data_IF_690689847054
#
_entry.id   IF_690689847054
#
_cell.length_a   1.000
_cell.length_b   1.000
_cell.length_c   1.000
_cell.angle_alpha   90.00
_cell.angle_beta   90.00
_cell.angle_gamma   90.00
#
_symmetry.space_group_name_H-M   'P 1'
#
loop_
_entity.id
_entity.type
_entity.pdbx_description
1 polymer ?
#
# COMPACT_ATOMS: atom_id res chain seq x y z
N UNK A 1 28.82 -61.52 28.60
CA UNK A 1 28.94 -61.48 29.68
C UNK A 1 28.74 -60.50 30.40
N UNK A 2 27.61 -59.29 30.96
CA UNK A 2 27.74 -58.17 31.72
C UNK A 2 27.03 -57.34 30.74
N UNK A 3 25.76 -57.27 31.08
CA UNK A 3 24.74 -55.92 31.28
C UNK A 3 23.79 -56.16 32.62
N UNK A 4 23.56 -55.30 32.94
CA UNK A 4 23.23 -53.62 33.47
C UNK A 4 23.17 -53.35 34.59
N UNK A 5 23.28 -51.83 34.84
CA UNK A 5 22.76 -51.33 36.25
C UNK A 5 21.91 -50.37 35.57
N UNK A 6 20.71 -51.12 36.32
CA UNK A 6 19.10 -50.03 36.10
C UNK A 6 19.34 -48.61 37.09
N UNK A 7 18.50 -47.82 36.66
CA UNK A 7 17.18 -47.46 37.20
C UNK A 7 17.03 -46.88 38.58
N UNK A 8 16.97 -45.83 39.03
CA UNK A 8 16.88 -45.02 40.16
C UNK A 8 15.43 -44.49 39.89
N UNK A 9 13.87 -45.11 40.07
CA UNK A 9 12.80 -44.52 40.28
C UNK A 9 12.15 -44.08 39.48
N UNK A 10 11.12 -44.39 38.75
CA UNK A 10 9.91 -44.46 38.89
C UNK A 10 9.04 -44.35 40.08
N UNK A 11 8.37 -43.17 40.53
CA UNK A 11 7.20 -43.44 41.27
C UNK A 11 6.36 -42.11 41.02
N UNK A 12 5.21 -42.36 40.30
CA UNK A 12 3.88 -42.07 40.38
C UNK A 12 3.38 -40.93 41.53
N UNK A 13 2.59 -40.44 40.75
CA UNK A 13 0.81 -40.41 41.42
C UNK A 13 0.60 -38.91 40.27
N UNK A 14 -0.52 -39.67 39.56
CA UNK A 14 -1.60 -39.39 39.31
C UNK A 14 -2.26 -38.19 40.19
N UNK A 15 -2.73 -37.11 39.49
CA UNK A 15 -4.15 -37.04 39.91
C UNK A 15 -5.08 -35.36 39.13
N UNK A 16 -5.74 -36.02 38.59
CA UNK A 16 -6.59 -35.38 37.31
C UNK A 16 -8.04 -34.63 38.50
N UNK A 17 -8.39 -33.45 37.76
CA UNK A 17 -9.59 -32.97 38.12
C UNK A 17 -9.97 -32.12 37.88
N UNK A 18 -10.69 -31.58 37.06
CA UNK A 18 -12.32 -29.87 36.98
C UNK A 18 -11.06 -28.87 37.61
N UNK A 19 -11.71 -27.62 36.47
CA UNK A 19 -12.48 -26.43 36.53
C UNK A 19 -11.76 -25.44 37.65
N UNK A 20 -11.64 -24.19 37.13
CA UNK A 20 -12.63 -23.77 36.32
C UNK A 20 -12.16 -21.62 36.55
N UNK A 21 -12.82 -21.59 34.95
CA UNK A 21 -12.47 -19.70 35.41
C UNK A 21 -11.81 -18.95 35.31
N UNK A 22 -11.65 -18.08 34.22
CA UNK A 22 -10.64 -16.35 34.22
C UNK A 22 -9.55 -16.48 34.16
N UNK A 23 -9.14 -15.55 33.03
CA UNK A 23 -9.42 -14.13 32.97
C UNK A 23 -8.67 -13.84 31.46
N UNK A 24 -9.07 -13.50 30.48
CA UNK A 24 -8.80 -12.35 29.12
C UNK A 24 -7.84 -11.15 30.00
N UNK A 25 -6.72 -11.52 29.07
CA UNK A 25 -6.30 -10.46 28.79
C UNK A 25 -5.33 -10.34 27.72
N UNK A 26 -4.77 -9.35 27.00
CA UNK A 26 -3.82 -9.06 25.91
C UNK A 26 -2.91 -9.88 25.04
N UNK A 27 -3.68 -10.50 23.96
CA UNK A 27 -2.82 -10.82 22.47
C UNK A 27 -3.50 -9.80 21.90
N UNK A 28 -2.71 -8.19 22.14
CA UNK A 28 -3.01 -7.43 20.85
C UNK A 28 -2.54 -7.91 19.71
N UNK A 29 -3.34 -8.41 18.67
CA UNK A 29 -2.76 -8.75 17.30
C UNK A 29 -2.27 -7.60 16.78
N UNK A 30 -1.63 -7.85 16.01
CA UNK A 30 -0.95 -6.78 15.13
C UNK A 30 -1.48 -5.83 14.43
N UNK A 31 -2.82 -6.51 13.67
CA UNK A 31 -4.16 -6.29 12.92
C UNK A 31 -4.59 -4.59 13.56
N UNK A 32 -4.74 -5.04 15.05
CA UNK A 32 -5.40 -3.97 15.59
C UNK A 32 -4.66 -2.58 15.96
N UNK A 33 -2.94 -3.07 15.64
CA UNK A 33 -2.45 -2.01 15.97
C UNK A 33 -2.33 -1.02 14.63
N UNK A 34 -2.17 -1.67 13.62
CA UNK A 34 -2.23 -1.51 12.46
C UNK A 34 -3.59 -0.60 11.85
N UNK A 35 -5.11 -0.96 12.17
CA UNK A 35 -6.32 -0.30 12.45
C UNK A 35 -6.00 0.73 13.37
N UNK A 36 -5.04 1.11 14.69
CA UNK A 36 -5.17 2.09 15.03
C UNK A 36 -4.71 3.19 14.53
N UNK A 37 -3.61 2.76 13.81
CA UNK A 37 -2.49 3.50 12.91
C UNK A 37 -3.48 4.26 11.95
N UNK A 38 -3.82 3.40 11.38
CA UNK A 38 -5.66 4.04 10.32
C UNK A 38 -6.22 4.94 10.96
N UNK A 39 -6.66 4.56 12.13
CA UNK A 39 -7.37 5.75 12.81
C UNK A 39 -7.13 6.99 13.05
N UNK A 40 -5.33 7.07 13.40
CA UNK A 40 -5.05 8.21 14.03
C UNK A 40 -4.43 9.34 12.15
N UNK A 41 -4.67 8.25 11.41
CA UNK A 41 -3.67 9.27 10.10
C UNK A 41 -5.07 9.68 9.58
N UNK A 42 -6.50 9.16 9.36
CA UNK A 42 -7.64 9.94 8.78
C UNK A 42 -8.04 10.82 9.85
N UNK A 43 -7.71 10.96 11.29
CA UNK A 43 -8.04 12.23 12.48
C UNK A 43 -7.27 12.99 11.86
N UNK A 44 -5.78 13.29 11.68
CA UNK A 44 -5.10 14.08 11.46
C UNK A 44 -5.60 14.85 10.19
N UNK A 45 -6.16 14.12 9.13
CA UNK A 45 -6.55 14.49 7.76
C UNK A 45 -7.78 15.64 8.00
N UNK A 46 -9.02 15.21 9.07
CA UNK A 46 -9.85 16.33 9.11
C UNK A 46 -9.68 17.65 9.54
N UNK A 47 -8.79 17.94 10.20
CA UNK A 47 -8.53 18.92 11.25
C UNK A 47 -7.92 20.32 10.79
N UNK A 48 -7.34 20.03 9.34
CA UNK A 48 -6.44 21.00 8.86
C UNK A 48 -7.33 21.72 7.89
N UNK A 49 -8.93 21.43 8.04
CA UNK A 49 -9.68 21.99 7.05
C UNK A 49 -10.77 23.12 7.25
N UNK A 50 -9.96 24.31 8.36
CA UNK A 50 -10.60 25.42 8.68
C UNK A 50 -9.65 26.56 8.75
N UNK A 51 -9.22 27.37 8.35
CA UNK A 51 -9.50 28.84 8.53
C UNK A 51 -9.24 29.76 7.14
N UNK A 52 -10.54 30.22 6.74
CA UNK A 52 -11.16 31.47 6.05
C UNK A 52 -10.14 32.42 6.24
N UNK A 53 -9.88 32.97 5.26
CA UNK A 53 -9.06 34.36 5.16
C UNK A 53 -9.49 35.30 3.75
N UNK A 54 -10.69 36.21 4.48
CA UNK A 54 -11.69 37.04 3.81
C UNK A 54 -10.49 38.09 4.16
N UNK A 55 -9.70 38.62 2.53
CA UNK A 55 -9.15 39.68 2.74
C UNK A 55 -9.99 40.99 1.31
N UNK A 56 -10.82 41.79 2.09
CA UNK A 56 -11.54 42.47 1.67
C UNK A 56 -10.62 43.90 1.45
N UNK A 57 -10.38 43.89 0.02
CA UNK A 57 -9.37 45.41 -0.68
C UNK A 57 -10.12 46.09 -0.10
N UNK A 58 -9.70 47.28 0.32
CA UNK A 58 -10.06 48.26 0.75
C UNK A 58 -9.27 48.65 -0.20
N UNK A 59 -10.20 49.81 -1.30
CA UNK A 59 -9.55 50.88 -2.13
C UNK A 59 -8.98 52.35 -1.61
N UNK A 60 -7.50 52.38 -1.48
CA UNK A 60 -7.20 53.82 -1.16
C UNK A 60 -7.02 54.62 -2.56
N UNK A 61 -7.38 55.35 -2.99
CA UNK A 61 -6.87 56.69 -3.39
C UNK A 61 -6.42 57.54 -2.86
N UNK A 62 -5.33 58.05 -3.28
CA UNK A 62 -4.72 59.40 -2.70
C UNK A 62 -3.35 59.30 -3.27
N UNK A 63 -2.78 60.22 -4.89
CA UNK A 63 -2.36 61.55 -4.87
C UNK A 63 -0.70 61.62 -4.35
N UNK A 64 -0.08 61.79 -5.11
CA UNK A 64 1.36 63.02 -5.08
C UNK A 64 2.21 62.74 -6.17
N UNK A 65 2.45 63.46 -7.46
CA UNK A 65 3.18 63.88 -8.54
C UNK A 65 4.33 64.30 -7.72
N UNK A 66 5.43 63.88 -7.88
CA UNK A 66 6.94 64.39 -7.83
C UNK A 66 7.20 65.17 -9.68
N UNK A 67 7.02 66.41 -9.31
CA UNK A 67 7.69 67.06 -10.41
C UNK A 67 9.03 67.81 -10.06
N UNK A 68 9.93 67.37 -10.96
CA UNK A 68 11.23 68.26 -11.20
C UNK A 68 12.00 67.91 -12.22
N UNK A 69 11.74 69.64 -12.76
CA UNK A 69 12.60 69.54 -13.93
C UNK A 69 14.51 68.99 -13.99
N UNK A 70 14.76 68.68 -15.27
CA UNK A 70 16.17 68.63 -15.54
C UNK A 70 17.27 69.50 -15.31
N UNK A 71 18.74 69.41 -15.47
CA UNK A 71 19.72 69.94 -16.31
C UNK A 71 20.48 68.60 -17.09
N UNK A 72 20.04 69.32 -18.17
CA UNK A 72 21.47 68.79 -19.72
C UNK A 72 22.65 68.34 -19.07
N UNK A 73 23.57 67.49 -19.97
CA UNK A 73 24.94 67.48 -20.42
C UNK A 73 25.02 66.37 -21.36
N UNK A 74 25.07 66.62 -22.35
CA UNK A 74 26.45 66.52 -23.08
C UNK A 74 26.79 65.01 -23.52
N UNK A 75 27.57 64.97 -24.93
CA UNK A 75 27.39 63.67 -25.73
C UNK A 75 28.94 63.06 -25.50
N UNK A 76 28.75 61.93 -25.14
CA UNK A 76 29.43 60.72 -25.51
C UNK A 76 29.21 59.29 -24.65
N UNK A 77 28.81 58.21 -25.06
CA UNK A 77 29.57 57.35 -25.91
C UNK A 77 28.70 55.94 -26.10
N UNK A 78 29.29 55.82 -27.67
CA UNK A 78 28.27 54.96 -28.17
C UNK A 78 29.46 53.46 -28.03
N UNK A 79 29.09 52.41 -26.93
CA UNK A 79 30.22 51.12 -26.71
C UNK A 79 29.24 50.35 -25.65
N UNK A 80 27.34 50.65 -25.34
CA UNK A 80 27.28 49.33 -24.54
C UNK A 80 25.85 48.52 -24.61
N UNK A 81 25.86 48.57 -25.90
CA UNK A 81 25.01 47.32 -26.72
C UNK A 81 25.25 46.22 -26.21
N UNK A 82 26.05 45.09 -25.68
CA UNK A 82 26.87 44.39 -25.48
C UNK A 82 26.64 44.25 -23.91
N UNK A 83 26.69 44.69 -22.57
CA UNK A 83 26.36 44.64 -21.93
C UNK A 83 24.69 44.28 -21.75
N UNK A 84 24.26 45.30 -22.35
CA UNK A 84 22.68 45.06 -22.17
C UNK A 84 22.28 43.63 -22.73
N UNK A 85 22.84 43.11 -23.43
CA UNK A 85 22.43 41.58 -24.10
C UNK A 85 22.86 40.73 -23.28
N UNK A 86 24.14 40.85 -22.31
CA UNK A 86 24.38 40.25 -21.95
C UNK A 86 23.66 40.07 -20.43
N UNK A 87 23.17 41.31 -19.73
CA UNK A 87 22.38 40.87 -18.74
C UNK A 87 20.78 40.66 -19.56
N UNK A 88 20.38 40.67 -20.86
CA UNK A 88 19.43 40.18 -20.75
C UNK A 88 19.30 38.56 -21.19
N UNK A 89 20.90 38.28 -21.35
CA UNK A 89 20.84 36.76 -21.75
C UNK A 89 20.76 35.87 -20.12
N UNK A 90 21.47 36.73 -19.50
CA UNK A 90 21.31 35.98 -17.97
C UNK A 90 19.70 36.01 -17.49
N UNK A 91 18.83 36.75 -17.70
CA UNK A 91 17.42 37.28 -17.09
C UNK A 91 17.08 36.16 -18.05
N UNK A 92 16.60 35.88 -19.31
CA UNK A 92 16.22 34.86 -19.69
C UNK A 92 16.72 32.99 -19.12
N UNK A 93 18.40 32.77 -19.00
CA UNK A 93 18.19 32.01 -18.50
C UNK A 93 17.69 31.40 -17.25
N UNK A 94 17.87 32.88 -16.25
CA UNK A 94 17.18 32.58 -14.78
C UNK A 94 15.67 32.11 -14.80
N UNK A 95 14.93 32.61 -16.03
CA UNK A 95 13.43 32.51 -15.76
C UNK A 95 13.52 31.03 -16.61
N UNK A 96 14.34 30.49 -17.51
CA UNK A 96 14.02 29.19 -18.17
C UNK A 96 14.86 28.51 -16.85
N UNK A 97 15.23 28.68 -15.77
CA UNK A 97 15.63 27.47 -14.79
C UNK A 97 14.73 27.85 -13.85
N UNK A 98 14.13 29.19 -13.64
CA UNK A 98 12.60 28.90 -12.60
C UNK A 98 11.54 27.64 -13.69
N UNK A 99 11.79 27.86 -14.91
CA UNK A 99 10.04 27.28 -15.63
C UNK A 99 10.61 25.33 -15.59
N UNK A 100 12.13 25.11 -15.73
CA UNK A 100 12.83 23.69 -15.23
C UNK A 100 12.72 23.60 -14.26
N UNK A 101 12.98 24.17 -13.16
CA UNK A 101 12.52 24.08 -11.92
C UNK A 101 11.22 23.21 -11.15
N UNK A 102 10.21 24.31 -12.08
CA UNK A 102 9.07 24.36 -11.62
C UNK A 102 8.54 23.01 -12.32
N UNK A 103 8.87 22.95 -13.24
CA UNK A 103 8.42 21.39 -14.28
C UNK A 103 8.72 20.17 -13.19
N UNK A 104 10.10 20.14 -12.80
CA UNK A 104 10.71 18.94 -12.31
C UNK A 104 9.88 18.52 -11.17
N UNK A 105 9.86 19.93 -10.53
CA UNK A 105 8.86 19.70 -8.98
C UNK A 105 7.46 19.03 -9.14
N UNK A 106 7.06 19.63 -10.07
CA UNK A 106 5.71 18.72 -10.51
C UNK A 106 5.49 17.32 -11.43
N UNK A 107 6.55 17.33 -11.53
CA UNK A 107 6.97 15.70 -12.18
C UNK A 107 7.69 14.78 -10.79
N UNK A 108 8.28 15.30 -9.96
CA UNK A 108 8.53 14.87 -8.63
C UNK A 108 7.60 14.09 -8.04
N UNK A 109 6.01 15.47 -8.08
CA UNK A 109 4.88 15.05 -7.46
C UNK A 109 4.57 14.38 -7.64
N UNK A 110 4.07 14.19 -8.87
CA UNK A 110 3.51 12.99 -10.09
C UNK A 110 4.18 11.59 -9.58
N UNK A 111 4.68 11.53 -9.77
CA UNK A 111 6.28 10.42 -9.39
C UNK A 111 5.59 9.82 -8.09
N UNK A 112 5.66 10.91 -6.96
CA UNK A 112 5.59 10.26 -5.57
C UNK A 112 3.83 9.87 -5.35
N UNK A 113 3.04 10.14 -6.25
CA UNK A 113 2.08 9.86 -6.44
C UNK A 113 1.61 8.47 -6.86
N UNK A 114 2.07 8.30 -7.82
CA UNK A 114 2.15 7.43 -8.77
C UNK A 114 2.69 6.38 -8.73
N UNK A 115 3.76 6.41 -7.29
CA UNK A 115 4.63 5.45 -6.60
C UNK A 115 3.56 4.69 -5.33
N UNK A 116 3.06 5.67 -4.63
CA UNK A 116 1.84 5.23 -3.55
C UNK A 116 0.65 4.50 -4.31
N UNK A 117 0.29 5.10 -5.48
CA UNK A 117 -1.17 3.97 -6.01
C UNK A 117 0.21 2.83 -6.55
N UNK A 118 0.89 2.92 -7.22
CA UNK A 118 1.59 1.36 -7.46
C UNK A 118 1.65 0.67 -6.67
N UNK A 119 2.22 0.71 -5.49
CA UNK A 119 2.50 0.11 -4.31
C UNK A 119 1.13 -0.45 -3.58
N UNK A 120 -0.11 0.46 -3.38
CA UNK A 120 -1.19 -0.07 -3.14
C UNK A 120 -2.02 -1.58 -3.79
N UNK A 121 -1.89 -0.64 -5.58
CA UNK A 121 -2.25 -1.92 -6.40
C UNK A 121 -1.37 -3.30 -6.61
N UNK A 122 0.27 -3.19 -5.62
CA UNK A 122 0.39 -4.37 -6.20
C UNK A 122 0.12 -5.08 -4.77
N UNK A 123 0.10 -4.61 -3.76
CA UNK A 123 -0.21 -5.41 -2.62
C UNK A 123 -2.06 -5.92 -2.53
N UNK A 124 -2.72 -5.22 -3.48
CA UNK A 124 -4.49 -5.54 -3.59
C UNK A 124 -3.83 -6.79 -4.82
N UNK A 125 -2.96 -6.54 -5.78
CA UNK A 125 -2.97 -7.72 -6.49
C UNK A 125 -2.36 -8.99 -5.78
N UNK A 126 -1.33 -9.02 -4.94
CA UNK A 126 -0.85 -9.95 -4.51
C UNK A 126 -1.87 -10.86 -3.06
N UNK A 127 -2.72 -9.57 -2.90
CA UNK A 127 -3.87 -10.02 -1.62
C UNK A 127 -4.97 -11.07 -2.46
N UNK A 128 -5.35 -10.87 -3.65
CA UNK A 128 -6.27 -11.93 -4.46
C UNK A 128 -5.43 -12.71 -4.95
N UNK A 129 -3.94 -12.74 -5.57
CA UNK A 129 -3.40 -14.24 -5.85
C UNK A 129 -3.48 -14.74 -5.02
N UNK A 130 -2.89 -14.47 -3.58
CA UNK A 130 -2.82 -15.78 -2.42
C UNK A 130 -4.27 -16.53 -2.42
N UNK A 131 -5.15 -15.21 -2.26
CA UNK A 131 -6.96 -15.79 -2.20
C UNK A 131 -6.93 -17.00 -3.29
N UNK A 132 -6.36 -17.05 -4.22
CA UNK A 132 -6.93 -17.46 -5.16
C UNK A 132 -5.96 -18.49 -5.46
N UNK A 133 -4.98 -18.81 -4.90
CA UNK A 133 -3.93 -19.94 -4.75
C UNK A 133 -4.55 -20.84 -3.34
N UNK A 134 -5.39 -19.88 -2.37
CA UNK A 134 -5.87 -20.78 -1.31
C UNK A 134 -6.86 -21.39 -1.50
N UNK A 135 -7.96 -20.66 -2.44
CA UNK A 135 -8.94 -21.36 -2.78
C UNK A 135 -8.62 -22.61 -3.71
N UNK A 136 -7.67 -22.72 -4.31
CA UNK A 136 -7.17 -23.54 -5.19
C UNK A 136 -6.93 -24.82 -4.06
N UNK A 137 -5.87 -24.83 -3.35
CA UNK A 137 -5.47 -24.87 -2.10
C UNK A 137 -6.69 -26.17 -1.34
N UNK A 138 -7.49 -25.15 -1.30
CA UNK A 138 -8.86 -25.91 -0.39
C UNK A 138 -9.68 -27.23 -1.24
N UNK A 139 -10.24 -26.51 -2.77
CA UNK A 139 -10.82 -27.21 -3.58
C UNK A 139 -9.93 -28.41 -3.94
N UNK A 140 -8.35 -28.65 -3.94
CA UNK A 140 -7.73 -29.81 -4.08
C UNK A 140 -7.77 -30.65 -2.86
N UNK A 141 -7.42 -29.86 -1.71
CA UNK A 141 -7.77 -30.84 -0.39
C UNK A 141 -9.01 -31.74 -0.72
N UNK A 142 -10.04 -30.79 -0.87
CA UNK A 142 -11.51 -31.56 -0.56
C UNK A 142 -11.50 -32.84 -2.39
N UNK A 143 -10.85 -31.96 -3.60
CA UNK A 143 -11.31 -33.12 -4.22
C UNK A 143 -10.31 -34.58 -4.44
N UNK A 144 -9.02 -34.16 -3.21
CA UNK A 144 -8.23 -34.91 -3.12
C UNK A 144 -9.18 -36.13 -2.05
N UNK A 145 -10.20 -35.61 -1.25
CA UNK A 145 -10.46 -36.07 0.20
C UNK A 145 -11.72 -37.49 -0.43
N UNK A 146 -12.27 -36.77 -1.93
CA UNK A 146 -13.26 -37.50 -2.63
C UNK A 146 -12.57 -38.82 -3.04
N UNK A 147 -11.83 -38.64 -3.83
CA UNK A 147 -11.15 -39.29 -4.70
C UNK A 147 -10.27 -40.70 -3.83
N UNK A 148 -9.83 -40.51 -2.66
CA UNK A 148 -9.48 -41.39 -1.72
C UNK A 148 -10.46 -42.65 -0.69
N UNK A 149 -11.84 -41.62 -0.92
CA UNK A 149 -12.16 -42.10 -0.08
C UNK A 149 -12.84 -43.71 -0.71
N UNK A 150 -12.94 -45.11 0.32
CA UNK A 150 -13.18 -46.10 0.19
C UNK A 150 -15.22 -46.28 -0.14
N UNK A 151 -15.35 -46.85 -1.20
CA UNK A 151 -16.48 -47.07 -1.73
C UNK A 151 -17.02 -48.19 -1.75
N UNK A 152 -15.96 -49.26 -1.27
CA UNK A 152 -16.56 -50.59 -0.88
C UNK A 152 -17.26 -51.01 0.35
N UNK A 153 -17.64 -50.59 0.77
CA UNK A 153 -18.30 -50.63 2.03
C UNK A 153 -20.03 -50.22 2.04
N UNK A 154 -19.91 -48.91 1.35
CA UNK A 154 -21.00 -48.36 1.20
C UNK A 154 -22.00 -48.35 -0.36
N UNK A 155 -23.87 -48.00 0.30
CA UNK A 155 -24.70 -48.76 -0.44
C UNK A 155 -24.52 -48.44 -1.91
N UNK A 156 -24.98 -49.31 -2.69
CA UNK A 156 -24.94 -48.71 -4.66
C UNK A 156 -25.33 -47.46 -4.55
N UNK A 157 -26.21 -46.75 -4.09
CA UNK A 157 -26.58 -45.13 -4.74
C UNK A 157 -25.58 -44.52 -4.44
N UNK A 158 -24.99 -44.91 -3.30
CA UNK A 158 -23.66 -43.85 -2.50
C UNK A 158 -22.47 -44.42 -3.23
N UNK A 159 -22.55 -45.55 -3.79
CA UNK A 159 -20.62 -45.45 -4.56
C UNK A 159 -21.08 -44.82 -6.47
N UNK A 160 -22.80 -44.64 -6.44
CA UNK A 160 -22.85 -44.30 -7.90
C UNK A 160 -22.75 -43.34 -8.14
N UNK A 161 -23.38 -42.37 -6.66
CA UNK A 161 -23.08 -40.68 -6.58
C UNK A 161 -21.65 -40.60 -6.47
N UNK A 162 -20.85 -40.94 -5.47
CA UNK A 162 -19.75 -40.75 -5.42
C UNK A 162 -18.47 -41.06 -7.10
N UNK A 163 -18.85 -42.11 -6.83
CA UNK A 163 -18.03 -42.11 -8.86
C UNK A 163 -18.31 -41.26 -10.01
N UNK A 164 -19.65 -40.58 -9.53
CA UNK A 164 -20.08 -39.74 -10.61
C UNK A 164 -19.17 -38.18 -10.52
N UNK A 165 -18.68 -37.70 -8.86
CA UNK A 165 -18.21 -37.06 -8.66
C UNK A 165 -16.92 -37.13 -8.70
N UNK A 166 -16.01 -38.09 -8.58
CA UNK A 166 -14.91 -38.56 -8.91
C UNK A 166 -14.33 -38.13 -10.68
N UNK A 167 -15.51 -38.69 -11.58
CA UNK A 167 -15.60 -38.58 -12.87
C UNK A 167 -15.23 -36.94 -13.13
N UNK A 168 -16.28 -35.96 -12.64
CA UNK A 168 -16.50 -34.88 -12.48
C UNK A 168 -14.90 -34.12 -12.15
N UNK A 169 -14.44 -34.40 -10.79
CA UNK A 169 -13.01 -33.95 -10.30
C UNK A 169 -11.98 -34.41 -11.32
N UNK A 170 -11.97 -35.54 -11.84
CA UNK A 170 -11.15 -36.30 -12.85
C UNK A 170 -11.15 -35.08 -14.55
N UNK A 171 -12.01 -34.53 -14.99
CA UNK A 171 -12.79 -33.43 -15.84
C UNK A 171 -12.18 -32.35 -15.61
N UNK A 172 -12.09 -31.87 -13.97
CA UNK A 172 -11.79 -30.71 -13.99
C UNK A 172 -10.45 -30.48 -14.32
N UNK A 173 -9.51 -31.95 -13.22
CA UNK A 173 -8.16 -31.48 -13.10
C UNK A 173 -7.26 -31.81 -14.57
N UNK A 174 -7.99 -32.97 -15.25
CA UNK A 174 -7.00 -33.01 -16.37
C UNK A 174 -7.86 -33.12 -17.62
N UNK A 175 -9.00 -32.87 -17.63
CA UNK A 175 -9.58 -32.65 -18.90
C UNK A 175 -9.43 -31.01 -19.38
N UNK A 176 -8.95 -30.24 -18.74
CA UNK A 176 -8.67 -29.10 -19.23
C UNK A 176 -7.82 -28.70 -19.69
N UNK A 177 -6.84 -29.50 -20.35
CA UNK A 177 -5.71 -29.42 -20.98
C UNK A 177 -5.26 -29.58 -22.31
N UNK A 178 -6.18 -30.58 -22.95
CA UNK A 178 -6.49 -30.77 -24.26
C UNK A 178 -7.53 -29.90 -25.00
N UNK A 179 -6.83 -29.04 -25.71
CA UNK A 179 -7.08 -27.83 -26.67
C UNK A 179 -6.03 -26.92 -26.86
#
# INVERSE_FOLDING_TARGET
>A
MGSPMGSFLDLVSDRNLESDSEESQSGSTQVEEDLALLDVMVSAARKSGAKNFNHKRQKTSATASPGSSTPGSDESRADDEEEGLVAKAQYVETLENMWAKKREFETFKEDRKKERHDQIMELENRKIELKEKDLELRQRIQDSAVMSMDISGMSERQQKYLLSLQDEIFARRFGAGSG
#
